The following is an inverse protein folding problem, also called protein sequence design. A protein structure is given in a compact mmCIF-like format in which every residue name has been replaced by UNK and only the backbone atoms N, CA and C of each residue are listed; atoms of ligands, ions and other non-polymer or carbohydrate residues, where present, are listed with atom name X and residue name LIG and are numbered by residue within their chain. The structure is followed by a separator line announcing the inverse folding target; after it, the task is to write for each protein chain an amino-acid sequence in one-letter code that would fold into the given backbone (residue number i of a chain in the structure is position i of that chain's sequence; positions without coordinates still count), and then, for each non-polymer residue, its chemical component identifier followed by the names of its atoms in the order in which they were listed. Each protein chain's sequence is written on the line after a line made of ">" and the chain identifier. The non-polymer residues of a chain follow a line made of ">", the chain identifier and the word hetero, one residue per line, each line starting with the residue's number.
data_IF_065886603947
#
_entry.id   IF_065886603947
#
_cell.length_a   1.000
_cell.length_b   1.000
_cell.length_c   1.000
_cell.angle_alpha   90.00
_cell.angle_beta   90.00
_cell.angle_gamma   90.00
#
_symmetry.space_group_name_H-M   'P 1'
#
loop_
_entity.id
_entity.type
_entity.pdbx_description
1 polymer ?
2 non-polymer ?
3 water ?
#
# COMPACT_ATOMS: atom_id res chain seq x y z
N UNK A 4 6.52 -18.28 -6.16
CA UNK A 4 5.39 -19.16 -6.41
C UNK A 4 4.41 -18.54 -7.39
N UNK A 5 3.53 -19.34 -7.78
CA UNK A 5 2.50 -18.85 -8.69
C UNK A 5 1.65 -17.77 -8.02
N UNK A 6 1.30 -17.98 -6.75
CA UNK A 6 0.53 -16.96 -6.05
C UNK A 6 1.33 -15.68 -5.89
N UNK A 7 2.63 -15.79 -5.64
CA UNK A 7 3.43 -14.58 -5.51
C UNK A 7 3.60 -13.85 -6.84
N UNK A 8 3.58 -14.58 -7.96
CA UNK A 8 3.56 -13.91 -9.26
C UNK A 8 2.28 -13.11 -9.43
N UNK A 9 1.14 -13.68 -9.02
CA UNK A 9 -0.10 -12.91 -9.05
C UNK A 9 0.01 -11.66 -8.19
N UNK A 10 0.61 -11.79 -7.00
CA UNK A 10 0.81 -10.64 -6.13
C UNK A 10 1.68 -9.59 -6.81
N UNK A 11 2.76 -10.03 -7.46
CA UNK A 11 3.61 -9.08 -8.18
C UNK A 11 2.84 -8.39 -9.30
N UNK A 12 1.96 -9.12 -9.98
CA UNK A 12 1.11 -8.50 -10.99
C UNK A 12 0.23 -7.42 -10.41
N UNK A 13 -0.40 -7.71 -9.27
CA UNK A 13 -1.21 -6.71 -8.57
C UNK A 13 -0.36 -5.48 -8.24
N UNK A 14 0.82 -5.72 -7.69
CA UNK A 14 1.72 -4.60 -7.28
C UNK A 14 2.02 -3.73 -8.50
N UNK A 15 2.35 -4.37 -9.62
CA UNK A 15 2.65 -3.65 -10.85
C UNK A 15 1.43 -2.82 -11.24
N UNK A 16 0.24 -3.41 -11.16
CA UNK A 16 -0.97 -2.67 -11.49
C UNK A 16 -1.16 -1.46 -10.57
N UNK A 17 -0.95 -1.64 -9.27
CA UNK A 17 -1.15 -0.53 -8.34
C UNK A 17 -0.20 0.63 -8.64
N UNK A 18 0.97 0.33 -9.20
CA UNK A 18 1.97 1.33 -9.55
C UNK A 18 1.81 1.87 -10.96
N UNK A 19 0.81 1.43 -11.71
CA UNK A 19 0.69 1.74 -13.13
C UNK A 19 -0.11 3.02 -13.37
N UNK A 20 0.02 3.55 -14.59
CA UNK A 20 -0.57 4.85 -14.89
C UNK A 20 -2.08 4.86 -14.70
N UNK A 21 -2.76 3.74 -14.95
CA UNK A 21 -4.21 3.79 -14.91
C UNK A 21 -4.76 4.08 -13.51
N UNK A 22 -3.97 3.85 -12.45
CA UNK A 22 -4.41 4.14 -11.09
C UNK A 22 -3.69 5.33 -10.47
N UNK A 23 -2.85 6.03 -11.25
CA UNK A 23 -1.94 7.01 -10.67
C UNK A 23 -2.68 8.18 -10.03
N UNK A 24 -3.90 8.48 -10.48
CA UNK A 24 -4.60 9.64 -9.96
C UNK A 24 -4.91 9.50 -8.48
N UNK A 25 -5.08 8.27 -7.99
CA UNK A 25 -5.33 8.02 -6.58
C UNK A 25 -4.24 7.20 -5.89
N UNK A 26 -3.33 6.58 -6.64
CA UNK A 26 -2.27 5.78 -6.03
C UNK A 26 -1.06 6.60 -5.59
N UNK A 27 -0.87 7.80 -6.15
CA UNK A 27 0.40 8.50 -5.95
C UNK A 27 0.77 8.73 -4.49
N UNK A 28 -0.15 8.99 -3.56
CA UNK A 28 0.30 9.20 -2.17
C UNK A 28 0.97 7.98 -1.56
N UNK A 29 0.73 6.79 -2.12
CA UNK A 29 1.23 5.53 -1.59
C UNK A 29 2.52 5.08 -2.25
N UNK A 30 3.06 5.86 -3.20
CA UNK A 30 4.23 5.42 -3.96
C UNK A 30 5.49 5.31 -3.10
N UNK A 31 5.67 6.20 -2.14
CA UNK A 31 6.89 6.31 -1.36
C UNK A 31 6.52 6.45 0.10
N UNK A 32 7.46 6.20 1.02
CA UNK A 32 7.15 6.37 2.45
C UNK A 32 6.63 7.78 2.73
N UNK A 33 5.70 7.88 3.67
CA UNK A 33 5.30 9.19 4.17
C UNK A 33 6.54 9.88 4.72
N UNK A 34 6.85 11.07 4.19
CA UNK A 34 7.93 11.90 4.75
C UNK A 34 7.26 12.86 5.72
N UNK A 35 7.17 12.43 6.98
CA UNK A 35 6.37 13.15 7.96
C UNK A 35 6.91 14.55 8.18
N UNK A 36 8.22 14.68 8.31
CA UNK A 36 8.80 16.00 8.54
C UNK A 36 8.55 16.93 7.36
N UNK A 37 8.70 16.44 6.13
CA UNK A 37 8.43 17.28 4.96
C UNK A 37 7.00 17.80 4.96
N UNK A 38 6.05 17.00 5.45
CA UNK A 38 4.64 17.36 5.47
C UNK A 38 4.24 18.09 6.75
N UNK A 39 5.16 18.30 7.68
CA UNK A 39 4.81 18.91 8.95
C UNK A 39 4.02 18.02 9.89
N UNK A 40 4.03 16.71 9.66
CA UNK A 40 3.22 15.77 10.44
C UNK A 40 4.05 15.19 11.58
N UNK A 41 4.29 16.04 12.58
CA UNK A 41 5.25 15.71 13.62
C UNK A 41 4.76 14.68 14.61
N UNK A 42 3.51 14.24 14.48
CA UNK A 42 2.96 13.15 15.28
C UNK A 42 2.85 11.84 14.52
N UNK A 43 3.21 11.81 13.23
CA UNK A 43 2.95 10.63 12.40
C UNK A 43 3.61 9.39 13.00
N UNK A 44 4.88 9.49 13.38
CA UNK A 44 5.59 8.31 13.85
C UNK A 44 5.29 7.96 15.30
N UNK A 45 4.58 8.82 16.03
CA UNK A 45 4.05 8.41 17.32
C UNK A 45 2.77 7.60 17.14
N UNK A 46 2.05 7.84 16.06
CA UNK A 46 0.77 7.19 15.82
C UNK A 46 0.92 5.93 14.97
N UNK A 47 1.85 5.94 14.01
CA UNK A 47 2.06 4.85 13.07
C UNK A 47 3.33 4.12 13.47
N UNK A 48 3.18 2.93 14.05
CA UNK A 48 4.33 2.17 14.53
C UNK A 48 5.07 1.46 13.40
N UNK A 49 4.36 1.08 12.34
CA UNK A 49 4.92 0.28 11.25
C UNK A 49 4.55 0.91 9.92
N UNK A 50 5.30 1.92 9.48
CA UNK A 50 5.02 2.54 8.18
C UNK A 50 5.13 1.54 7.04
N UNK A 51 4.36 1.78 5.99
CA UNK A 51 4.44 0.94 4.80
C UNK A 51 4.00 1.76 3.60
N UNK A 52 4.52 1.40 2.42
CA UNK A 52 4.23 2.10 1.18
C UNK A 52 4.59 1.16 0.03
N UNK A 53 4.15 1.52 -1.18
CA UNK A 53 4.31 0.62 -2.32
C UNK A 53 5.77 0.42 -2.71
N UNK A 54 6.63 1.44 -2.53
CA UNK A 54 8.04 1.23 -2.89
C UNK A 54 8.70 0.22 -1.97
N UNK A 55 8.28 0.17 -0.71
CA UNK A 55 8.80 -0.81 0.22
C UNK A 55 8.28 -2.20 -0.11
N UNK A 56 7.00 -2.31 -0.43
CA UNK A 56 6.47 -3.59 -0.89
C UNK A 56 7.24 -4.08 -2.11
N UNK A 57 7.50 -3.17 -3.05
CA UNK A 57 8.23 -3.54 -4.26
C UNK A 57 9.64 -4.01 -3.94
N UNK A 58 10.36 -3.28 -3.08
CA UNK A 58 11.69 -3.72 -2.69
C UNK A 58 11.65 -5.10 -2.05
N UNK A 59 10.67 -5.34 -1.18
CA UNK A 59 10.57 -6.64 -0.54
C UNK A 59 10.29 -7.74 -1.55
N UNK A 60 9.40 -7.48 -2.51
CA UNK A 60 9.12 -8.46 -3.56
C UNK A 60 10.37 -8.74 -4.39
N UNK A 61 11.07 -7.68 -4.80
CA UNK A 61 12.29 -7.85 -5.60
C UNK A 61 13.34 -8.65 -4.85
N UNK A 62 13.40 -8.51 -3.53
CA UNK A 62 14.37 -9.21 -2.71
C UNK A 62 13.88 -10.58 -2.26
N UNK A 63 12.71 -11.01 -2.72
CA UNK A 63 12.15 -12.31 -2.34
C UNK A 63 11.93 -12.41 -0.83
N UNK A 64 11.57 -11.29 -0.22
CA UNK A 64 11.32 -11.24 1.22
C UNK A 64 10.02 -11.97 1.58
N UNK A 65 8.99 -11.87 0.74
CA UNK A 65 7.70 -12.46 1.10
C UNK A 65 7.72 -13.99 1.05
N UNK A 66 7.28 -14.62 2.14
CA UNK A 66 7.16 -16.08 2.18
C UNK A 66 6.03 -16.56 1.28
N UNK A 67 4.93 -15.82 1.25
CA UNK A 67 3.71 -16.26 0.58
C UNK A 67 2.82 -15.05 0.32
N UNK A 68 1.71 -15.30 -0.37
CA UNK A 68 0.81 -14.21 -0.73
C UNK A 68 0.20 -13.55 0.49
N UNK A 69 -0.06 -14.34 1.53
CA UNK A 69 -0.67 -13.81 2.78
C UNK A 69 0.24 -12.72 3.37
N UNK A 70 1.55 -12.93 3.35
CA UNK A 70 2.47 -11.95 3.92
C UNK A 70 2.48 -10.67 3.09
N UNK A 71 2.46 -10.80 1.76
CA UNK A 71 2.35 -9.64 0.88
C UNK A 71 1.06 -8.87 1.16
N UNK A 72 -0.06 -9.59 1.24
CA UNK A 72 -1.35 -8.93 1.44
C UNK A 72 -1.38 -8.19 2.77
N UNK A 73 -0.77 -8.76 3.80
CA UNK A 73 -0.76 -8.09 5.10
C UNK A 73 -0.03 -6.75 5.02
N UNK A 74 1.06 -6.68 4.25
CA UNK A 74 1.78 -5.41 4.09
C UNK A 74 0.96 -4.39 3.31
N UNK A 75 0.33 -4.80 2.21
CA UNK A 75 -0.48 -3.86 1.45
C UNK A 75 -1.61 -3.32 2.32
N UNK A 76 -2.24 -4.21 3.09
CA UNK A 76 -3.34 -3.78 3.95
C UNK A 76 -2.84 -2.91 5.10
N UNK A 77 -1.64 -3.19 5.62
CA UNK A 77 -1.03 -2.32 6.63
C UNK A 77 -0.87 -0.90 6.11
N UNK A 78 -0.42 -0.77 4.86
CA UNK A 78 -0.28 0.54 4.25
C UNK A 78 -1.61 1.30 4.28
N UNK A 79 -2.70 0.64 3.89
CA UNK A 79 -4.00 1.31 3.92
C UNK A 79 -4.45 1.60 5.34
N UNK A 80 -4.28 0.64 6.24
CA UNK A 80 -4.69 0.84 7.62
C UNK A 80 -3.98 2.03 8.26
N UNK A 81 -2.68 2.19 7.99
CA UNK A 81 -1.96 3.34 8.53
C UNK A 81 -2.62 4.64 8.08
N UNK A 82 -3.06 4.68 6.82
CA UNK A 82 -3.70 5.87 6.29
C UNK A 82 -5.03 6.14 7.00
N UNK A 83 -5.84 5.08 7.18
CA UNK A 83 -7.11 5.22 7.90
C UNK A 83 -6.90 5.58 9.36
N UNK A 84 -5.79 5.14 9.95
CA UNK A 84 -5.53 5.41 11.36
C UNK A 84 -5.11 6.86 11.57
N UNK A 85 -4.26 7.38 10.69
CA UNK A 85 -3.65 8.69 10.94
C UNK A 85 -4.57 9.84 10.55
N UNK A 86 -5.30 9.72 9.45
CA UNK A 86 -5.98 10.84 8.83
C UNK A 86 -7.46 10.87 9.20
N UNK A 87 -8.06 12.05 9.26
CA UNK A 87 -9.50 12.12 9.46
C UNK A 87 -10.22 11.43 8.32
N UNK A 88 -11.39 10.84 8.59
CA UNK A 88 -12.05 10.04 7.55
C UNK A 88 -12.49 10.83 6.33
N UNK A 89 -12.60 12.16 6.43
CA UNK A 89 -13.01 12.99 5.31
C UNK A 89 -11.84 13.55 4.50
N UNK A 90 -10.61 13.14 4.82
CA UNK A 90 -9.44 13.63 4.10
C UNK A 90 -9.38 13.02 2.70
N UNK A 91 -8.93 13.81 1.73
CA UNK A 91 -8.79 13.31 0.36
C UNK A 91 -7.96 12.03 0.31
N UNK A 92 -6.92 11.93 1.15
CA UNK A 92 -6.04 10.76 1.05
C UNK A 92 -6.79 9.49 1.45
N UNK A 93 -7.76 9.61 2.35
CA UNK A 93 -8.54 8.45 2.77
C UNK A 93 -9.45 7.98 1.63
N UNK A 94 -10.05 8.92 0.90
CA UNK A 94 -10.84 8.54 -0.27
C UNK A 94 -9.96 7.84 -1.31
N UNK A 95 -8.73 8.33 -1.49
CA UNK A 95 -7.80 7.70 -2.42
C UNK A 95 -7.41 6.31 -1.93
N UNK A 96 -7.14 6.17 -0.63
CA UNK A 96 -6.84 4.85 -0.07
C UNK A 96 -7.96 3.87 -0.34
N UNK A 97 -9.21 4.28 -0.10
CA UNK A 97 -10.33 3.37 -0.30
C UNK A 97 -10.41 2.91 -1.75
N UNK A 98 -10.18 3.82 -2.69
CA UNK A 98 -10.24 3.45 -4.10
C UNK A 98 -9.12 2.49 -4.48
N UNK A 99 -7.90 2.77 -4.02
CA UNK A 99 -6.80 1.86 -4.34
C UNK A 99 -6.97 0.52 -3.65
N UNK A 100 -7.49 0.52 -2.42
CA UNK A 100 -7.71 -0.74 -1.73
C UNK A 100 -8.78 -1.57 -2.44
N UNK A 101 -9.79 -0.92 -2.99
CA UNK A 101 -10.79 -1.63 -3.79
C UNK A 101 -10.13 -2.34 -4.96
N UNK A 102 -9.25 -1.64 -5.68
CA UNK A 102 -8.51 -2.29 -6.76
C UNK A 102 -7.77 -3.50 -6.24
N UNK A 103 -7.04 -3.32 -5.14
CA UNK A 103 -6.24 -4.40 -4.57
C UNK A 103 -7.11 -5.59 -4.18
N UNK A 104 -8.16 -5.34 -3.40
CA UNK A 104 -8.93 -6.46 -2.85
C UNK A 104 -9.62 -7.25 -3.94
N UNK A 105 -10.17 -6.58 -4.95
CA UNK A 105 -10.85 -7.32 -6.00
C UNK A 105 -9.89 -8.19 -6.80
N UNK A 106 -8.68 -7.71 -7.07
CA UNK A 106 -7.74 -8.54 -7.81
C UNK A 106 -7.08 -9.60 -6.93
N UNK A 107 -6.81 -9.27 -5.66
CA UNK A 107 -6.27 -10.28 -4.76
C UNK A 107 -7.24 -11.45 -4.62
N UNK A 108 -8.54 -11.17 -4.66
CA UNK A 108 -9.55 -12.21 -4.59
C UNK A 108 -9.51 -13.14 -5.79
N UNK A 109 -8.91 -12.72 -6.91
CA UNK A 109 -8.77 -13.58 -8.09
C UNK A 109 -7.50 -14.43 -8.07
N UNK A 110 -6.85 -14.53 -6.92
CA UNK A 110 -5.62 -15.30 -6.79
C UNK A 110 -5.85 -16.75 -7.18
N UNK A 111 -4.97 -17.35 -8.01
CA UNK A 111 -5.04 -18.78 -8.33
C UNK A 111 -4.88 -19.64 -7.08
X LIG B 1 2.41 11.12 0.72
X LIG B 1 1.94 12.55 0.46
X LIG B 1 0.76 13.19 1.19
X LIG B 1 0.05 12.34 2.23
X LIG B 1 0.51 10.97 2.48
X LIG B 1 1.68 10.30 1.76
X LIG B 1 -1.15 12.94 2.98
X LIG B 1 -0.92 13.15 4.46
X LIG B 1 -0.04 12.10 5.08
X LIG B 1 -0.47 10.67 4.68
X LIG B 1 -0.66 8.91 3.42
X LIG B 1 -0.55 7.98 2.22
X LIG B 1 2.67 13.35 -0.58
X LIG B 1 3.50 12.82 -1.51
X LIG B 1 2.57 14.70 -0.78
X LIG B 1 4.86 13.72 -3.38
X LIG B 1 -2.23 14.35 1.26
X LIG B 1 -2.81 15.72 0.96
X LIG B 1 -3.64 15.88 -0.28
X LIG B 1 -3.85 14.68 -1.17
X LIG B 1 -3.26 13.32 -0.88
X LIG B 1 -2.43 13.15 0.36
X LIG B 1 -0.19 10.18 3.49
X LIG B 1 -1.11 9.74 5.39
X LIG B 1 -1.22 8.65 4.58
X LIG B 1 3.94 13.82 -2.26
X LIG B 1 3.36 15.00 -1.80
X LIG B 1 -1.46 14.24 2.44
X LIG B 1 -4.81 14.86 -2.61
X LIG B 1 3.13 10.76 0.26
X LIG B 1 0.49 14.06 1.00
X LIG B 1 1.93 9.43 1.96
X LIG B 1 -1.92 12.36 2.86
X LIG B 1 -0.46 14.01 4.57
X LIG B 1 -1.78 13.12 4.90
X LIG B 1 -0.13 12.17 6.05
X LIG B 1 0.86 12.23 4.76
X LIG B 1 -0.88 7.10 2.47
X LIG B 1 0.38 7.91 1.95
X LIG B 1 -1.07 8.34 1.49
X LIG B 1 3.73 11.92 -1.60
X LIG B 1 2.06 15.29 -0.28
X LIG B 1 4.93 14.58 -3.82
X LIG B 1 4.54 13.05 -4.00
X LIG B 1 5.74 13.46 -3.05
X LIG B 1 -2.67 16.43 1.54
X LIG B 1 -4.03 16.70 -0.50
X LIG B 1 -3.41 12.60 -1.45
X LIG B 1 -2.06 12.33 0.58
X LIG B 1 -1.17 14.95 2.83
#
# INVERSE_FOLDING_TARGET
>A
GKLSEQLKHCNGILKELLSKKHAAYAWPFYKPVDASALGLHDYHDIIKHPMDLSTVKRKMENRDYRDAQEFAADVRLMFSNCYKYNPPDHDVVAMARKLQDVFEFRYAKMPD
>B hetero
1 CQF C01 C02 C03 C04 C05 C06 C07 C08 C09 C10 C14 C15 C16 C17 C20 C21 C23 C24 C25 C26 C27 C28 N11 N12 N13 N18 N19 N22 CL2 H011 H031 H061 H071 H082 H081 H092 H091 H153 H151 H152 H171 H201 H212 H211 H213 H241 H251 H271 H281 H221
#
